data_IF_847796394985
#
_entry.id   IF_847796394985
#
_cell.length_a   1.000
_cell.length_b   1.000
_cell.length_c   1.000
_cell.angle_alpha   90.00
_cell.angle_beta   90.00
_cell.angle_gamma   90.00
#
_symmetry.space_group_name_H-M   'P 1'
#
loop_
_entity.id
_entity.type
_entity.pdbx_description
1 polymer ?
#
# COMPACT_ATOMS: atom_id res chain seq x y z
N UNK A 1 17.96 14.14 8.96
CA UNK A 1 17.37 14.10 10.39
C UNK A 1 15.85 13.75 10.37
N UNK A 2 14.66 13.91 9.72
CA UNK A 2 13.67 13.86 9.54
C UNK A 2 13.20 12.66 10.11
N UNK A 3 13.77 11.05 9.57
CA UNK A 3 13.14 10.04 9.92
C UNK A 3 14.20 9.48 11.65
N UNK A 4 14.80 9.86 11.87
CA UNK A 4 15.24 9.88 13.30
C UNK A 4 13.73 10.15 14.42
N UNK A 5 13.64 11.41 13.89
CA UNK A 5 12.43 11.81 14.87
C UNK A 5 10.68 11.14 14.49
N UNK A 6 10.73 10.39 13.50
CA UNK A 6 9.55 9.25 13.69
C UNK A 6 10.10 8.57 14.30
N UNK A 7 10.74 7.90 14.58
CA UNK A 7 11.54 6.75 15.49
C UNK A 7 11.21 7.24 16.72
N UNK A 8 11.74 8.35 17.83
CA UNK A 8 11.67 8.65 18.48
C UNK A 8 10.26 8.77 19.42
N UNK A 9 9.47 9.24 18.14
CA UNK A 9 7.82 9.78 18.62
C UNK A 9 7.15 8.52 19.11
N UNK A 10 7.09 7.55 18.69
CA UNK A 10 6.39 6.07 19.40
C UNK A 10 7.44 5.20 20.33
N UNK A 11 8.52 5.47 20.53
CA UNK A 11 9.28 5.21 21.41
C UNK A 11 8.62 6.41 22.79
N UNK A 12 8.65 7.63 22.87
CA UNK A 12 8.37 8.32 23.19
C UNK A 12 6.55 8.15 24.05
N UNK A 13 5.57 8.09 22.79
CA UNK A 13 4.79 7.53 23.54
C UNK A 13 4.67 6.32 24.31
N UNK A 14 5.05 5.06 23.99
CA UNK A 14 5.09 4.06 24.92
C UNK A 14 5.62 4.43 26.03
N UNK A 15 6.81 4.75 25.94
CA UNK A 15 7.38 5.39 27.57
C UNK A 15 5.97 5.49 28.19
N UNK A 16 5.58 6.37 27.97
CA UNK A 16 3.84 7.06 28.58
C UNK A 16 3.10 6.77 28.50
N UNK A 17 2.82 5.08 27.74
CA UNK A 17 1.42 4.47 28.12
C UNK A 17 2.01 3.87 29.17
N UNK A 18 3.18 3.56 28.85
CA UNK A 18 3.90 2.53 30.25
C UNK A 18 3.94 2.92 31.63
N UNK A 19 3.85 4.20 31.89
CA UNK A 19 3.91 4.69 33.09
C UNK A 19 2.73 5.39 33.64
N UNK A 20 1.57 4.87 32.77
CA UNK A 20 -0.10 5.65 33.07
C UNK A 20 -0.53 4.01 33.49
N UNK A 21 -0.19 2.92 32.72
CA UNK A 21 -1.15 1.55 33.01
C UNK A 21 0.00 1.00 34.54
N UNK A 22 1.06 1.87 34.47
CA UNK A 22 1.60 1.16 35.90
C UNK A 22 0.93 1.78 37.05
N UNK A 23 0.56 3.35 36.92
CA UNK A 23 -0.33 4.02 38.43
C UNK A 23 -1.22 3.63 37.99
N UNK A 24 -2.27 2.53 37.36
CA UNK A 24 -3.47 1.38 37.61
C UNK A 24 -2.98 0.08 38.02
N UNK A 25 -2.00 -0.15 38.65
CA UNK A 25 -1.45 -1.61 39.22
C UNK A 25 -1.76 -2.49 38.04
N UNK A 26 -1.66 -2.17 36.77
CA UNK A 26 -1.62 -3.38 35.68
C UNK A 26 -0.44 -3.41 34.85
N UNK A 27 0.41 -3.24 35.59
CA UNK A 27 1.81 -3.58 35.30
C UNK A 27 1.94 -4.34 34.05
N UNK A 28 1.71 -5.92 33.89
CA UNK A 28 1.69 -6.92 32.65
C UNK A 28 1.01 -6.53 31.56
N UNK A 29 0.21 -5.48 31.46
CA UNK A 29 -0.20 -4.95 30.32
C UNK A 29 0.10 -3.80 29.84
N UNK A 30 0.66 -2.97 30.96
CA UNK A 30 1.61 -2.15 30.55
C UNK A 30 2.89 -2.43 29.66
N UNK A 31 3.31 -3.91 30.06
CA UNK A 31 4.50 -3.87 29.23
C UNK A 31 4.40 -4.87 27.82
N UNK A 32 3.27 -5.66 28.03
CA UNK A 32 2.43 -5.80 26.65
C UNK A 32 2.08 -4.65 25.50
N UNK A 33 1.43 -4.24 25.71
CA UNK A 33 1.37 -2.71 24.86
C UNK A 33 2.75 -1.75 24.61
N UNK A 34 3.42 -1.74 25.99
CA UNK A 34 4.53 -0.71 25.52
C UNK A 34 5.32 -1.57 24.11
N UNK A 35 5.48 -2.70 24.49
CA UNK A 35 6.17 -3.75 23.38
C UNK A 35 5.86 -3.55 22.27
N UNK A 36 4.33 -3.74 21.74
CA UNK A 36 3.33 -3.78 20.96
C UNK A 36 3.74 -2.53 20.28
N UNK A 37 3.30 -1.52 20.78
CA UNK A 37 3.46 0.10 20.11
C UNK A 37 5.32 0.20 19.70
N UNK A 38 6.16 0.21 20.53
CA UNK A 38 7.60 -0.32 20.18
C UNK A 38 8.25 -0.38 18.91
N UNK A 39 7.73 -2.01 18.71
CA UNK A 39 7.84 -2.86 17.23
C UNK A 39 6.55 -2.93 16.00
N UNK A 40 4.94 -2.60 16.34
CA UNK A 40 4.41 -2.31 15.24
C UNK A 40 5.17 -1.10 14.35
N UNK A 41 5.13 0.02 15.25
CA UNK A 41 5.29 1.43 14.36
C UNK A 41 6.47 1.51 13.25
N UNK A 42 7.41 0.65 13.78
CA UNK A 42 8.81 0.36 12.53
C UNK A 42 8.66 -0.29 11.70
N UNK A 43 7.73 -1.25 11.81
CA UNK A 43 7.55 -2.45 11.40
C UNK A 43 6.28 -2.04 10.14
N UNK A 44 5.57 -1.31 10.36
CA UNK A 44 4.31 -0.96 9.66
C UNK A 44 4.88 -0.52 8.07
N UNK A 45 5.74 0.40 8.39
CA UNK A 45 6.66 1.16 7.40
C UNK A 45 7.43 0.58 6.34
N UNK A 46 7.96 -0.86 7.15
CA UNK A 46 8.71 -1.66 6.57
C UNK A 46 8.19 -2.76 5.77
N UNK A 47 7.22 -3.20 6.25
CA UNK A 47 6.22 -3.87 5.61
C UNK A 47 5.65 -3.62 4.08
N UNK A 48 5.50 -2.45 4.37
CA UNK A 48 4.83 -1.48 3.47
C UNK A 48 5.24 -1.18 2.46
N UNK A 49 6.87 -1.06 2.45
CA UNK A 49 8.14 -0.75 1.91
C UNK A 49 8.38 -2.36 1.02
N UNK A 50 8.55 -3.17 1.65
CA UNK A 50 8.21 -4.56 0.96
C UNK A 50 7.24 -4.71 -0.23
N UNK A 51 6.24 -4.31 0.52
CA UNK A 51 4.93 -4.58 -0.51
C UNK A 51 4.63 -3.56 -1.52
N UNK A 52 5.06 -2.72 -1.47
CA UNK A 52 5.09 -1.70 -2.99
C UNK A 52 5.47 -2.42 -4.26
N UNK A 53 6.97 -2.54 -4.37
CA UNK A 53 6.81 -3.21 -5.64
C UNK A 53 6.17 -4.24 -6.17
N UNK A 54 5.22 -5.14 -5.36
CA UNK A 54 4.01 -6.08 -5.51
C UNK A 54 2.76 -5.38 -6.24
N UNK A 55 2.68 -4.15 -5.31
CA UNK A 55 1.06 -3.44 -5.40
C UNK A 55 1.32 -2.99 -7.12
N UNK A 56 3.25 -2.33 -6.98
CA UNK A 56 2.64 -1.89 -8.53
C UNK A 56 2.68 -2.62 -9.82
N UNK A 57 3.01 -4.06 -9.30
CA UNK A 57 2.94 -5.43 -10.24
C UNK A 57 1.50 -5.39 -10.49
N UNK A 58 0.96 -5.73 -9.72
CA UNK A 58 -0.56 -5.45 -9.21
C UNK A 58 -1.56 -4.67 -10.45
N UNK A 59 -1.21 -3.13 -9.88
CA UNK A 59 -1.55 -2.21 -10.64
C UNK A 59 -1.53 -2.15 -12.14
N UNK A 60 -0.01 -2.50 -12.60
CA UNK A 60 0.21 -2.78 -13.85
C UNK A 60 -0.30 -3.57 -14.74
N UNK A 61 -0.29 -4.41 -14.23
CA UNK A 61 -1.36 -5.41 -14.97
C UNK A 61 -2.48 -5.09 -14.99
N UNK A 62 -3.59 -4.20 -14.81
CA UNK A 62 -4.48 -3.26 -14.67
C UNK A 62 -4.43 -2.14 -16.21
N UNK A 63 -2.61 -2.01 -16.62
CA UNK A 63 -3.24 -1.26 -18.21
C UNK A 63 -3.66 -1.97 -18.56
N UNK A 64 -5.27 -1.42 -18.91
CA UNK A 64 -6.24 -1.49 -20.18
C UNK A 64 -5.25 -1.81 -21.63
N UNK A 65 -5.08 -2.91 -22.05
CA UNK A 65 -4.07 -3.51 -23.19
C UNK A 65 -4.78 -2.86 -24.50
N UNK A 66 -4.37 -1.38 -24.57
CA UNK A 66 -4.82 -0.92 -25.76
C UNK A 66 -4.46 -1.66 -26.98
N UNK A 67 -5.63 -1.93 -27.81
CA UNK A 67 -5.51 -3.13 -28.85
C UNK A 67 -5.77 -2.02 -30.05
N UNK A 68 -4.71 -2.11 -30.92
CA UNK A 68 -4.94 -1.57 -32.06
C UNK A 68 -5.49 -1.96 -33.42
N UNK A 69 -6.25 -0.82 -34.25
CA UNK A 69 -7.37 -1.75 -34.84
C UNK A 69 -6.27 -2.05 -36.37
N UNK A 70 -6.50 -3.48 -36.79
CA UNK A 70 -5.36 -4.05 -37.73
C UNK A 70 -5.63 -2.85 -39.04
N UNK A 71 -6.87 -2.44 -39.13
CA UNK A 71 -6.93 -1.73 -40.49
C UNK A 71 -6.68 -0.11 -40.64
N UNK A 72 -7.09 0.26 -39.03
CA UNK A 72 -7.01 1.85 -39.66
C UNK A 72 -5.87 2.31 -37.97
N UNK A 73 -5.33 1.37 -37.35
CA UNK A 73 -4.40 1.90 -36.24
C UNK A 73 -5.08 2.46 -35.07
N UNK A 74 -6.58 2.46 -35.18
CA UNK A 74 -6.77 3.42 -34.29
C UNK A 74 -6.77 2.40 -33.04
N UNK A 75 -6.71 2.78 -31.62
CA UNK A 75 -6.69 1.96 -30.44
C UNK A 75 -7.92 2.41 -30.18
N UNK A 76 -7.95 0.73 -29.65
CA UNK A 76 -9.47 0.93 -28.61
C UNK A 76 -9.59 -0.11 -27.41
N UNK A 77 -10.93 -0.14 -27.01
CA UNK A 77 -10.78 -1.11 -25.97
C UNK A 77 -11.44 -2.01 -25.76
N UNK A 78 -10.18 -3.54 -25.15
CA UNK A 78 -10.70 -4.75 -26.01
C UNK A 78 -12.17 -5.31 -25.15
N UNK A 79 -13.16 -4.47 -25.01
CA UNK A 79 -14.70 -4.98 -25.01
C UNK A 79 -15.57 -4.69 -26.57
N UNK A 80 -14.78 -3.80 -27.16
CA UNK A 80 -15.04 -3.50 -28.68
C UNK A 80 -15.13 -4.31 -29.60
N UNK A 81 -16.14 -5.01 -29.67
CA UNK A 81 -16.46 -5.89 -30.99
C UNK A 81 -16.40 -5.10 -32.39
N UNK A 82 -16.26 -3.64 -32.90
CA UNK A 82 -15.96 -3.01 -33.84
C UNK A 82 -15.57 -1.39 -33.53
N UNK A 83 -14.17 -1.13 -34.34
CA UNK A 83 -14.03 -0.11 -34.53
C UNK A 83 -14.48 0.86 -34.82
N UNK A 84 -14.73 1.88 -33.84
CA UNK A 84 -15.67 2.97 -33.88
C UNK A 84 -15.21 4.20 -35.36
N UNK A 85 -14.01 4.12 -35.69
CA UNK A 85 -13.22 4.96 -36.72
C UNK A 85 -13.53 4.34 -38.03
N UNK A 86 -13.71 2.98 -38.14
CA UNK A 86 -13.29 2.64 -39.72
C UNK A 86 -14.93 1.06 -40.05
N UNK A 87 -15.52 1.33 -38.63
CA UNK A 87 -16.44 0.34 -38.74
C UNK A 87 -15.88 -1.26 -38.78
N UNK A 88 -14.67 -1.62 -38.86
CA UNK A 88 -13.96 -2.84 -39.48
C UNK A 88 -14.29 -3.68 -37.47
N UNK A 89 -14.51 -4.78 -38.30
CA UNK A 89 -15.14 -6.02 -37.17
C UNK A 89 -13.65 -5.96 -36.59
N UNK A 90 -13.34 -6.12 -34.96
CA UNK A 90 -12.39 -6.10 -34.00
C UNK A 90 -12.24 -7.82 -33.90
N UNK A 91 -11.30 -8.60 -34.66
CA UNK A 91 -11.28 -10.08 -34.02
C UNK A 91 -10.60 -9.94 -32.84
N UNK A 92 -10.95 -10.08 -31.72
CA UNK A 92 -10.53 -10.44 -30.27
C UNK A 92 -9.33 -11.69 -30.18
#
# INVERSE_FOLDING_TARGET
MVRLFFYLIPIVIAIFIFFDLKKIGRSSIAFMVASACAFLFPIAPLIYLALRPKLKLTTSNASISTLFCSRCGHSYDSHQKKCSKCGNQLVL
#
